data_IF_923040000973
#
_entry.id   IF_923040000973
#
_cell.length_a   1.000
_cell.length_b   1.000
_cell.length_c   1.000
_cell.angle_alpha   90.00
_cell.angle_beta   90.00
_cell.angle_gamma   90.00
#
_symmetry.space_group_name_H-M   'P 1'
#
loop_
_entity.id
_entity.type
_entity.pdbx_description
1 polymer ?
#
# COMPACT_ATOMS: atom_id res chain seq x y z
N UNK A 1 20.90 -43.77 -49.16
CA UNK A 1 19.15 -44.04 -49.17
C UNK A 1 19.09 -44.98 -47.86
N UNK A 2 18.43 -44.18 -47.11
CA UNK A 2 17.47 -44.72 -46.05
C UNK A 2 16.97 -43.64 -44.87
N UNK A 3 16.26 -43.35 -45.23
CA UNK A 3 15.66 -41.89 -43.91
C UNK A 3 15.05 -42.96 -42.68
N UNK A 4 15.71 -42.27 -41.28
CA UNK A 4 14.47 -42.03 -40.60
C UNK A 4 14.77 -40.57 -39.89
N UNK A 5 13.51 -40.05 -40.34
CA UNK A 5 12.44 -39.31 -39.92
C UNK A 5 12.14 -39.71 -38.35
N UNK A 6 12.41 -38.91 -37.20
CA UNK A 6 11.48 -38.31 -35.84
C UNK A 6 10.87 -38.67 -34.94
N UNK A 7 10.68 -37.74 -34.05
CA UNK A 7 10.19 -37.83 -32.85
C UNK A 7 10.85 -37.93 -31.52
N UNK A 8 10.67 -37.13 -30.60
CA UNK A 8 11.12 -37.52 -28.91
C UNK A 8 11.41 -36.03 -28.40
N UNK A 9 10.33 -35.57 -28.16
CA UNK A 9 10.72 -34.26 -27.03
C UNK A 9 11.73 -33.14 -26.80
N UNK A 10 11.50 -31.86 -26.81
CA UNK A 10 12.22 -30.76 -26.12
C UNK A 10 11.75 -30.96 -24.58
N UNK A 11 12.56 -31.62 -23.70
CA UNK A 11 12.17 -31.75 -22.60
C UNK A 11 13.36 -30.38 -21.84
N UNK A 12 12.41 -29.16 -21.77
CA UNK A 12 12.98 -27.57 -21.54
C UNK A 12 13.39 -27.98 -20.01
N UNK A 13 14.42 -27.69 -19.34
CA UNK A 13 14.66 -27.40 -17.68
C UNK A 13 13.95 -26.69 -16.94
N UNK A 14 12.91 -27.49 -15.90
CA UNK A 14 12.50 -26.49 -15.27
C UNK A 14 13.67 -26.32 -14.34
N UNK A 15 13.84 -24.71 -14.23
CA UNK A 15 14.77 -24.07 -13.21
C UNK A 15 13.84 -24.13 -12.45
N UNK A 16 13.66 -24.60 -11.76
CA UNK A 16 12.85 -24.67 -10.00
C UNK A 16 13.50 -23.06 -8.99
N UNK A 17 13.68 -22.15 -9.12
CA UNK A 17 14.21 -20.89 -8.19
C UNK A 17 13.14 -21.04 -6.89
N UNK A 18 14.19 -21.68 -5.86
CA UNK A 18 13.66 -21.78 -4.68
C UNK A 18 14.41 -20.67 -4.03
N UNK A 19 13.64 -19.59 -3.86
CA UNK A 19 14.83 -18.34 -2.98
C UNK A 19 13.69 -17.27 -2.71
N UNK A 20 13.19 -17.68 -1.83
CA UNK A 20 12.62 -16.51 -0.49
C UNK A 20 10.98 -16.76 0.10
N UNK A 21 10.70 -18.04 0.62
CA UNK A 21 9.96 -17.90 1.66
C UNK A 21 10.14 -16.84 2.17
N UNK A 22 10.07 -15.52 2.35
CA UNK A 22 9.30 -14.71 3.73
C UNK A 22 8.60 -15.57 4.81
N UNK A 23 9.55 -15.90 6.24
CA UNK A 23 9.13 -16.62 7.21
C UNK A 23 8.41 -15.42 7.74
N UNK A 24 6.68 -15.33 6.70
CA UNK A 24 6.04 -14.26 7.83
C UNK A 24 5.35 -14.90 9.55
N UNK A 25 6.88 -14.66 10.11
CA UNK A 25 6.48 -15.82 11.64
C UNK A 25 5.75 -14.65 12.50
N UNK A 26 4.72 -14.74 12.94
CA UNK A 26 4.05 -14.34 14.28
C UNK A 26 3.26 -13.14 14.09
N UNK A 27 2.93 -12.55 13.23
CA UNK A 27 1.79 -11.10 14.02
C UNK A 27 0.93 -11.85 15.06
N UNK A 28 1.58 -11.40 16.24
CA UNK A 28 1.07 -11.47 17.90
C UNK A 28 -0.52 -10.66 17.42
N UNK A 29 -1.66 -11.50 17.88
CA UNK A 29 -2.80 -11.75 17.84
C UNK A 29 -3.44 -10.43 18.93
N UNK A 30 -2.43 -9.42 19.11
CA UNK A 30 -2.55 -8.17 19.90
C UNK A 30 -4.20 -7.46 19.21
N UNK A 31 -4.62 -7.12 20.15
CA UNK A 31 -5.87 -5.77 20.32
C UNK A 31 -5.31 -4.96 18.83
N UNK A 32 -6.08 -4.77 17.95
CA UNK A 32 -5.58 -3.30 16.98
C UNK A 32 -5.97 -2.39 17.49
N UNK A 33 -5.55 -1.13 17.87
CA UNK A 33 -5.27 0.03 18.23
C UNK A 33 -6.04 1.13 17.17
N UNK A 34 -6.12 1.95 17.85
CA UNK A 34 -6.66 3.19 17.22
C UNK A 34 -6.15 3.93 16.22
N UNK A 35 -4.27 3.93 16.52
CA UNK A 35 -3.05 4.60 15.90
C UNK A 35 -2.52 3.91 14.78
N UNK A 36 -2.40 2.68 15.32
CA UNK A 36 -1.92 1.58 14.39
C UNK A 36 -3.58 1.46 13.21
N UNK A 37 -4.76 1.41 13.16
CA UNK A 37 -5.84 1.40 12.29
C UNK A 37 -6.25 2.65 11.51
N UNK A 38 -5.39 3.59 11.96
CA UNK A 38 -5.56 4.94 11.21
C UNK A 38 -4.51 4.96 10.39
N UNK A 39 -3.12 5.03 10.77
CA UNK A 39 -1.65 4.57 9.60
C UNK A 39 -2.03 3.99 8.79
N UNK A 40 -2.94 2.24 8.95
CA UNK A 40 -2.55 1.18 7.82
C UNK A 40 -4.03 2.04 7.01
N UNK A 41 -5.10 2.33 7.15
CA UNK A 41 -6.22 2.54 6.81
C UNK A 41 -5.68 3.92 5.72
N UNK A 42 -5.35 4.94 6.42
CA UNK A 42 -4.90 6.03 5.65
C UNK A 42 -3.71 6.06 4.61
N UNK A 43 -2.76 4.75 4.57
CA UNK A 43 -1.88 4.31 3.78
C UNK A 43 -2.64 4.06 2.55
N UNK A 44 -3.36 2.80 2.93
CA UNK A 44 -4.62 2.14 2.09
C UNK A 44 -5.50 3.31 1.06
N UNK A 45 -5.79 3.91 2.01
CA UNK A 45 -6.44 4.82 1.16
C UNK A 45 -5.66 6.08 0.18
N UNK A 46 -4.89 6.06 0.71
CA UNK A 46 -4.10 7.12 -0.26
C UNK A 46 -3.20 6.49 -0.96
N UNK A 47 -2.92 4.86 -0.88
CA UNK A 47 -2.23 4.15 -2.52
C UNK A 47 -3.30 3.87 -3.22
N UNK A 48 -4.91 3.55 -3.02
CA UNK A 48 -6.01 3.35 -3.89
C UNK A 48 -6.01 4.75 -4.72
N UNK A 49 -6.31 5.90 -3.82
CA UNK A 49 -6.34 7.06 -4.52
C UNK A 49 -5.13 6.80 -5.67
N UNK A 50 -3.97 6.95 -5.43
CA UNK A 50 -2.90 7.54 -6.26
C UNK A 50 -2.40 6.20 -7.40
N UNK A 51 -2.31 4.92 -7.33
CA UNK A 51 -2.10 4.27 -7.83
C UNK A 51 -3.18 2.94 -7.87
N UNK A 52 -4.52 3.08 -8.17
CA UNK A 52 -5.56 2.83 -8.52
C UNK A 52 -5.23 1.28 -9.71
N UNK A 53 -5.95 -0.15 -9.73
CA UNK A 53 -5.71 -0.96 -10.30
C UNK A 53 -3.82 -1.03 -10.68
N UNK A 54 -3.17 -0.76 -10.03
CA UNK A 54 -1.64 -0.84 -10.40
C UNK A 54 -0.86 -2.06 -9.86
N UNK A 55 0.20 -2.88 -10.32
CA UNK A 55 1.05 -3.59 -9.43
C UNK A 55 1.69 -3.09 -8.30
N UNK A 56 1.74 -1.70 -8.59
CA UNK A 56 2.54 -0.55 -7.77
C UNK A 56 1.94 -0.32 -6.37
N UNK A 57 0.54 -0.28 -6.81
CA UNK A 57 -0.62 0.10 -5.84
C UNK A 57 -0.79 -1.10 -5.02
N UNK A 58 -0.52 -2.73 -5.24
CA UNK A 58 -0.84 -4.03 -4.97
C UNK A 58 0.76 -4.12 -4.04
N UNK A 59 1.74 -3.39 -4.24
CA UNK A 59 2.56 -3.50 -3.47
C UNK A 59 2.92 -2.41 -2.64
N UNK A 60 2.59 -1.41 -2.67
CA UNK A 60 2.28 -0.14 -1.44
C UNK A 60 1.24 -1.17 -0.74
N UNK A 61 -0.07 -1.36 -1.18
CA UNK A 61 -1.01 -1.80 -0.04
C UNK A 61 -0.10 -3.37 0.64
N UNK A 62 0.48 -3.77 0.22
CA UNK A 62 1.06 -5.23 0.74
C UNK A 62 1.76 -4.28 2.18
N UNK A 63 2.98 -3.41 1.39
CA UNK A 63 3.65 -3.45 2.47
C UNK A 63 3.25 -2.39 3.61
N UNK A 64 2.02 -1.40 3.41
CA UNK A 64 1.01 -0.94 4.59
C UNK A 64 0.86 -2.03 5.51
N UNK A 65 0.29 -3.62 5.23
CA UNK A 65 0.11 -4.27 6.06
C UNK A 65 1.12 -4.94 7.10
N UNK A 66 1.80 -5.67 6.33
CA UNK A 66 3.33 -5.92 6.78
C UNK A 66 4.13 -4.56 7.69
N UNK A 67 4.34 -3.49 7.39
CA UNK A 67 4.63 -2.45 8.40
C UNK A 67 4.45 -2.92 9.67
N UNK A 68 3.08 -2.78 9.48
CA UNK A 68 2.36 -3.05 10.92
C UNK A 68 2.46 -4.27 11.33
N UNK A 69 2.37 -5.15 10.88
CA UNK A 69 1.71 -6.93 10.99
C UNK A 69 -0.07 -6.59 11.46
N UNK A 70 -0.68 -6.26 10.50
CA UNK A 70 -1.81 -6.06 10.15
C UNK A 70 -2.15 -7.27 8.86
N UNK A 71 -2.99 -7.83 9.04
CA UNK A 71 -3.88 -8.51 8.27
C UNK A 71 -5.29 -7.91 7.67
N UNK A 72 -5.72 -7.86 6.84
CA UNK A 72 -7.29 -7.46 6.41
C UNK A 72 -8.38 -7.59 7.22
N UNK A 73 -7.80 -9.18 7.49
CA UNK A 73 -9.04 -9.76 8.56
C UNK A 73 -9.33 -8.98 10.18
N UNK A 74 -8.38 -8.59 10.76
CA UNK A 74 -7.94 -7.57 11.16
C UNK A 74 -8.71 -6.25 11.75
N UNK A 75 -7.98 -6.12 10.24
CA UNK A 75 -9.27 -4.18 9.85
C UNK A 75 -10.67 -4.27 10.25
N UNK A 76 -11.50 -5.72 9.16
CA UNK A 76 -12.47 -6.13 9.28
C UNK A 76 -13.13 -6.69 11.12
N UNK A 77 -12.25 -7.19 11.18
CA UNK A 77 -13.07 -7.51 12.74
C UNK A 77 -12.51 -6.35 13.29
N UNK A 78 -11.82 -5.24 13.38
CA UNK A 78 -11.51 -3.69 14.06
C UNK A 78 -12.91 -2.88 13.66
N UNK A 79 -13.64 -3.26 12.45
CA UNK A 79 -14.43 -2.30 11.99
C UNK A 79 -15.86 -2.84 12.31
N UNK A 80 -15.84 -4.18 12.54
CA UNK A 80 -17.41 -5.38 13.15
C UNK A 80 -17.70 -4.71 14.60
N UNK A 81 -15.90 -4.00 15.77
CA UNK A 81 -16.65 -3.98 16.68
C UNK A 81 -16.69 -2.67 17.23
N UNK A 82 -16.55 -1.75 16.31
CA UNK A 82 -16.78 -0.28 16.35
C UNK A 82 -18.58 0.08 15.67
N UNK A 83 -19.55 -1.02 15.54
CA UNK A 83 -20.68 -0.79 14.80
C UNK A 83 -21.31 -0.30 16.15
N UNK A 84 -20.82 -0.81 17.79
CA UNK A 84 -22.04 -0.03 18.58
C UNK A 84 -21.41 1.34 18.90
N UNK A 85 -20.73 2.48 18.41
CA UNK A 85 -20.03 3.30 18.53
C UNK A 85 -19.66 4.44 17.37
N UNK A 86 -20.99 4.88 17.33
CA UNK A 86 -21.23 6.14 15.98
C UNK A 86 -19.86 6.92 16.30
N UNK A 87 -20.05 7.76 17.57
CA UNK A 87 -18.72 8.65 18.16
C UNK A 87 -17.59 8.36 17.73
N UNK A 88 -16.96 7.01 17.92
CA UNK A 88 -15.61 6.86 17.86
C UNK A 88 -15.35 6.09 16.38
N UNK A 89 -16.67 5.80 15.46
CA UNK A 89 -15.92 5.55 13.58
C UNK A 89 -16.09 6.56 13.39
N UNK A 90 -16.50 8.07 13.69
CA UNK A 90 -16.58 9.46 13.53
C UNK A 90 -15.38 10.10 13.43
N UNK A 91 -14.43 9.74 14.90
CA UNK A 91 -13.17 10.13 15.08
C UNK A 91 -11.95 9.41 14.05
N UNK A 92 -12.26 7.68 14.08
CA UNK A 92 -11.01 7.44 13.66
C UNK A 92 -11.50 7.79 11.83
N UNK A 93 -12.67 8.53 11.36
CA UNK A 93 -12.58 8.87 9.63
C UNK A 93 -11.87 10.00 9.91
N UNK A 94 -12.44 10.87 10.36
CA UNK A 94 -11.79 12.26 10.46
C UNK A 94 -10.05 11.98 10.65
N UNK A 95 -9.39 11.58 11.62
CA UNK A 95 -8.00 10.90 11.96
C UNK A 95 -7.41 9.85 10.70
N UNK A 96 -7.95 9.20 10.18
CA UNK A 96 -7.66 9.03 9.07
C UNK A 96 -7.72 10.12 7.48
N UNK A 97 -8.74 10.78 7.16
CA UNK A 97 -8.86 12.12 6.68
C UNK A 97 -7.45 12.89 6.73
N UNK A 98 -7.54 13.59 8.09
CA UNK A 98 -5.57 13.84 8.58
C UNK A 98 -4.91 13.30 8.16
N UNK A 99 -4.25 11.81 8.07
CA UNK A 99 -3.16 11.28 7.60
C UNK A 99 -3.06 11.26 6.75
N UNK A 100 -4.13 10.81 5.40
CA UNK A 100 -4.15 11.06 3.82
C UNK A 100 -3.74 11.97 3.35
N UNK A 101 -4.54 13.08 4.35
CA UNK A 101 -3.48 14.72 3.74
C UNK A 101 -2.28 15.05 4.10
N UNK A 102 -1.75 14.44 5.01
CA UNK A 102 -0.56 14.55 5.43
C UNK A 102 0.61 13.29 4.52
N UNK A 103 -0.18 12.93 4.08
CA UNK A 103 0.96 11.26 3.51
C UNK A 103 0.84 12.46 1.94
N UNK A 104 -0.28 12.91 1.59
CA UNK A 104 -0.93 13.65 0.20
C UNK A 104 0.81 15.22 -0.26
N UNK A 105 0.70 15.70 0.92
CA UNK A 105 1.84 16.63 1.34
C UNK A 105 3.18 16.25 1.34
N UNK A 106 3.04 14.95 1.62
CA UNK A 106 4.74 14.50 1.36
C UNK A 106 4.71 13.93 0.26
N UNK A 107 3.92 13.98 -0.36
CA UNK A 107 4.36 13.78 -2.02
C UNK A 107 4.43 14.54 -2.96
N UNK A 108 4.00 15.53 -2.31
CA UNK A 108 3.77 16.98 -2.94
C UNK A 108 5.40 17.69 -3.30
N UNK A 109 6.10 17.30 -3.95
CA UNK A 109 7.58 18.08 -4.30
C UNK A 109 7.09 19.47 -3.66
N UNK A 110 8.28 20.34 -2.87
CA UNK A 110 8.50 21.53 -2.51
C UNK A 110 8.51 22.60 -3.56
N UNK A 111 8.57 21.71 -4.82
CA UNK A 111 9.19 22.65 -6.09
C UNK A 111 7.81 23.45 -6.87
N UNK A 112 6.78 23.55 -6.46
CA UNK A 112 5.89 23.97 -6.80
C UNK A 112 5.77 25.95 -5.81
N UNK A 113 6.61 25.79 -4.84
CA UNK A 113 6.50 26.85 -4.22
C UNK A 113 7.59 27.88 -4.85
N UNK A 114 8.52 27.81 -5.55
CA UNK A 114 9.36 28.91 -6.18
C UNK A 114 8.23 29.22 -7.17
N UNK A 115 7.51 30.41 -7.13
CA UNK A 115 7.36 31.54 -7.99
C UNK A 115 8.06 32.63 -7.43
N UNK A 116 9.01 32.60 -8.80
CA UNK A 116 10.11 33.70 -8.60
C UNK A 116 9.42 35.10 -8.00
N UNK A 117 10.22 35.53 -7.16
CA UNK A 117 9.30 37.38 -6.88
C UNK A 117 10.48 38.45 -7.91
N UNK A 118 10.69 37.67 -9.00
CA UNK A 118 11.27 38.47 -9.51
C UNK A 118 10.92 39.12 -10.65
N UNK A 119 9.66 39.45 -11.17
CA UNK A 119 8.65 39.73 -12.50
C UNK A 119 8.19 41.05 -12.34
N UNK A 120 7.83 41.49 -11.04
CA UNK A 120 7.24 42.72 -10.70
C UNK A 120 8.20 44.02 -10.63
N UNK A 121 8.81 44.02 -10.82
CA UNK A 121 10.10 45.23 -10.61
C UNK A 121 9.99 45.70 -12.42
N UNK A 122 9.73 45.49 -13.45
CA UNK A 122 10.06 46.23 -14.66
C UNK A 122 9.14 46.02 -15.40
N UNK A 123 8.29 47.26 -15.38
CA UNK A 123 7.50 47.45 -16.04
C UNK A 123 6.53 48.99 -15.72
N UNK A 124 7.11 50.01 -15.75
CA UNK A 124 6.53 51.29 -16.04
C UNK A 124 6.59 52.13 -15.15
#
# INVERSE_FOLDING_TARGET
MKHLRRDGAIVKPILLVAGLGVVGCGGSGGDLDDDTYVQVMARLSWARAKYADTTEGDSVRAAALDEHGVTGQQLEEFVARLGDDPGRMHRLWEAIRLEVDVLDGVSRPESQLEMPDAERRESR
#
